data_IF_715298561678
#
_entry.id   IF_715298561678
#
_cell.length_a   1.000
_cell.length_b   1.000
_cell.length_c   1.000
_cell.angle_alpha   90.00
_cell.angle_beta   90.00
_cell.angle_gamma   90.00
#
_symmetry.space_group_name_H-M   'P 1'
#
loop_
_entity.id
_entity.type
_entity.pdbx_description
1 polymer ?
#
# COMPACT_ATOMS: atom_id res chain seq x y z
N UNK A 1 20.44 -21.69 15.52
CA UNK A 1 20.14 -21.98 13.79
C UNK A 1 18.32 -21.60 13.70
N UNK A 2 17.60 -22.64 14.26
CA UNK A 2 16.39 -22.00 14.04
C UNK A 2 15.61 -20.89 14.88
N UNK A 3 16.50 -20.32 15.59
CA UNK A 3 16.18 -18.98 16.19
C UNK A 3 16.31 -17.71 15.16
N UNK A 4 17.78 -18.06 14.60
CA UNK A 4 18.00 -16.91 13.31
C UNK A 4 17.35 -16.89 12.09
N UNK A 5 16.68 -18.06 11.69
CA UNK A 5 15.53 -18.20 10.36
C UNK A 5 14.56 -17.45 10.41
N UNK A 6 13.92 -17.68 12.12
CA UNK A 6 12.46 -16.96 12.61
C UNK A 6 12.64 -15.45 12.80
N UNK A 7 13.58 -14.91 13.14
CA UNK A 7 13.98 -13.78 13.19
C UNK A 7 14.26 -13.13 11.51
N UNK A 8 14.97 -13.34 10.98
CA UNK A 8 14.90 -13.29 9.44
C UNK A 8 13.45 -12.98 8.48
N UNK A 9 12.54 -14.23 9.06
CA UNK A 9 11.28 -14.10 8.55
C UNK A 9 10.74 -12.84 8.79
N UNK A 10 10.90 -12.64 10.29
CA UNK A 10 9.63 -11.50 10.80
C UNK A 10 10.19 -10.30 10.43
N UNK A 11 11.89 -10.32 10.08
CA UNK A 11 12.20 -9.07 10.16
C UNK A 11 11.74 -8.56 8.22
N UNK A 12 11.89 -9.73 7.42
CA UNK A 12 11.37 -9.30 6.30
C UNK A 12 9.96 -8.91 5.96
N UNK A 13 9.28 -9.74 6.86
CA UNK A 13 7.52 -9.25 7.23
C UNK A 13 7.20 -8.04 7.32
N UNK A 14 7.93 -7.61 8.54
CA UNK A 14 8.08 -6.04 9.13
C UNK A 14 8.70 -5.08 8.09
N UNK A 15 9.82 -5.73 7.27
CA UNK A 15 10.20 -4.32 5.99
C UNK A 15 8.95 -4.59 4.46
N UNK A 16 8.18 -5.16 4.79
CA UNK A 16 7.36 -5.70 3.70
C UNK A 16 5.94 -4.68 4.17
N UNK A 17 6.07 -4.88 5.39
CA UNK A 17 4.54 -3.93 5.97
C UNK A 17 5.16 -2.51 5.57
N UNK A 18 6.64 -2.15 6.10
CA UNK A 18 7.00 -0.53 5.92
C UNK A 18 6.98 -0.32 4.16
N UNK A 19 7.47 -1.29 3.89
CA UNK A 19 7.19 -0.89 2.06
C UNK A 19 5.74 -0.38 1.49
N UNK A 20 4.97 -1.31 2.23
CA UNK A 20 3.14 -1.26 1.93
C UNK A 20 2.46 -0.07 2.51
N UNK A 21 3.51 0.59 3.32
CA UNK A 21 2.70 2.26 4.49
C UNK A 21 3.44 2.99 3.30
N UNK A 22 4.68 2.79 3.39
CA UNK A 22 5.09 3.84 1.95
C UNK A 22 4.38 4.34 0.78
N UNK A 23 4.09 2.98 0.48
CA UNK A 23 3.38 2.55 -1.00
C UNK A 23 1.24 3.21 -0.45
N UNK A 24 1.02 3.30 0.89
CA UNK A 24 -0.15 3.83 0.88
C UNK A 24 -0.48 5.49 1.37
N UNK A 25 0.72 5.75 1.19
CA UNK A 25 1.27 7.00 1.68
C UNK A 25 1.08 7.77 0.22
N UNK A 26 1.68 7.27 -0.94
CA UNK A 26 2.15 7.78 -2.08
C UNK A 26 0.31 7.96 -2.71
N UNK A 27 0.11 6.32 -2.37
CA UNK A 27 -1.54 5.96 -3.36
C UNK A 27 -2.68 7.43 -2.83
N UNK A 28 -2.32 8.38 -1.70
CA UNK A 28 -3.29 9.04 -0.75
C UNK A 28 -2.33 10.31 -1.57
N UNK A 29 -1.30 10.65 -2.17
CA UNK A 29 -0.85 11.72 -2.20
C UNK A 29 -1.27 11.89 -3.53
N UNK A 30 -1.46 10.80 -4.40
CA UNK A 30 -1.59 10.96 -6.18
C UNK A 30 -3.29 11.63 -6.07
N UNK A 31 -4.17 10.60 -5.25
CA UNK A 31 -5.45 10.82 -5.18
C UNK A 31 -5.80 12.29 -4.96
N UNK A 32 -5.09 13.12 -3.57
CA UNK A 32 -5.37 14.27 -3.60
C UNK A 32 -4.74 14.85 -4.47
N UNK A 33 -3.56 14.69 -5.45
CA UNK A 33 -3.61 15.71 -7.18
C UNK A 33 -4.47 15.45 -7.40
N UNK A 34 -5.05 14.14 -8.00
CA UNK A 34 -5.69 14.12 -9.01
C UNK A 34 -7.22 14.54 -8.88
N UNK A 35 -7.75 14.77 -7.39
CA UNK A 35 -8.98 15.63 -7.26
C UNK A 35 -8.70 16.83 -7.07
N UNK A 36 -7.46 17.69 -7.27
CA UNK A 36 -7.10 18.62 -7.21
C UNK A 36 -7.51 19.53 -9.28
N UNK A 37 -6.94 18.71 -10.01
CA UNK A 37 -6.75 18.79 -11.07
C UNK A 37 -7.60 18.26 -11.82
N UNK A 38 -8.54 17.18 -11.24
CA UNK A 38 -9.48 17.20 -12.38
C UNK A 38 -10.72 17.71 -12.13
N UNK A 39 -11.45 18.57 -13.28
CA UNK A 39 -12.45 19.45 -13.06
C UNK A 39 -14.03 18.47 -13.52
N UNK A 40 -14.26 17.78 -13.47
CA UNK A 40 -15.56 16.74 -13.98
C UNK A 40 -16.14 16.29 -12.54
N UNK A 41 -17.25 16.82 -12.14
CA UNK A 41 -17.48 16.45 -11.11
C UNK A 41 -18.01 14.79 -10.24
N UNK A 42 -18.43 14.02 -11.54
CA UNK A 42 -18.54 12.56 -11.05
C UNK A 42 -17.06 11.80 -10.68
N UNK A 43 -16.27 12.43 -11.93
CA UNK A 43 -14.86 11.02 -11.70
C UNK A 43 -13.75 11.97 -9.85
N UNK A 44 -14.34 13.13 -9.72
CA UNK A 44 -13.86 14.23 -8.48
C UNK A 44 -14.29 13.36 -7.52
N UNK A 45 -16.04 12.78 -7.59
CA UNK A 45 -15.97 12.43 -6.28
C UNK A 45 -15.60 10.93 -6.18
N UNK A 46 -15.79 10.24 -7.33
CA UNK A 46 -15.10 8.76 -7.03
C UNK A 46 -13.95 8.52 -6.48
N UNK A 47 -13.26 9.38 -7.07
CA UNK A 47 -11.47 10.01 -6.42
C UNK A 47 -11.55 10.59 -5.21
N UNK A 48 -12.48 11.03 -4.44
CA UNK A 48 -12.69 11.39 -3.50
C UNK A 48 -13.29 10.35 -2.75
N UNK A 49 -14.19 9.65 -2.59
CA UNK A 49 -14.73 7.98 -2.04
C UNK A 49 -13.53 7.11 -1.74
N UNK A 50 -12.06 6.92 -3.24
CA UNK A 50 -11.09 6.36 -3.40
C UNK A 50 -10.75 6.88 -2.16
N UNK A 51 -10.02 7.72 -1.52
CA UNK A 51 -9.43 8.53 -1.18
C UNK A 51 -9.59 8.35 0.32
N UNK A 52 -10.54 8.17 0.52
CA UNK A 52 -11.51 8.38 1.95
C UNK A 52 -11.42 6.65 2.08
N UNK A 53 -11.23 6.01 1.96
CA UNK A 53 -10.97 4.40 2.06
C UNK A 53 -9.39 4.24 1.70
N UNK A 54 -8.42 4.84 1.14
CA UNK A 54 -7.30 4.74 1.38
C UNK A 54 -6.88 5.22 2.40
N UNK A 55 -7.43 6.56 3.07
CA UNK A 55 -6.81 6.94 4.13
C UNK A 55 -7.48 5.89 5.61
N UNK A 56 -8.79 5.33 5.44
CA UNK A 56 -9.35 4.15 6.37
C UNK A 56 -8.15 3.18 6.34
N UNK A 57 -7.63 2.77 5.08
CA UNK A 57 -6.54 1.73 4.65
C UNK A 57 -5.33 1.70 5.36
N UNK A 58 -4.92 3.49 5.65
CA UNK A 58 -3.27 3.60 6.39
C UNK A 58 -4.12 3.51 8.00
N UNK A 59 -4.92 3.55 8.14
CA UNK A 59 -5.38 3.51 9.74
C UNK A 59 -5.23 1.80 10.36
N UNK A 60 -5.86 0.74 9.51
CA UNK A 60 -5.95 -0.54 9.55
C UNK A 60 -4.03 -0.72 9.44
N UNK A 61 -3.54 -0.57 8.39
CA UNK A 61 -2.46 -1.60 8.52
C UNK A 61 -1.29 -0.50 9.44
N UNK A 62 -1.26 0.83 9.93
CA UNK A 62 -0.55 1.16 11.28
C UNK A 62 -0.92 0.50 12.08
N UNK A 63 -2.48 0.47 12.44
CA UNK A 63 -2.70 -1.04 13.79
C UNK A 63 -1.95 -2.35 13.62
N UNK A 64 -1.90 -2.91 12.32
CA UNK A 64 -1.37 -4.04 11.87
C UNK A 64 0.01 -4.43 12.56
N UNK A 65 0.94 -2.95 12.08
CA UNK A 65 2.14 -2.84 11.97
C UNK A 65 2.87 -2.63 13.36
N UNK A 66 1.67 -2.16 14.32
CA UNK A 66 1.44 -2.04 15.65
C UNK A 66 1.74 -3.36 16.47
N UNK A 67 0.76 -3.99 16.00
CA UNK A 67 -0.01 -5.48 16.40
C UNK A 67 0.99 -6.09 16.41
N UNK A 68 1.86 -6.45 15.13
CA UNK A 68 2.81 -7.13 14.52
C UNK A 68 4.40 -6.86 15.51
N UNK A 69 4.82 -5.94 15.73
CA UNK A 69 5.21 -5.31 17.26
C UNK A 69 6.96 -5.63 16.87
N UNK A 70 7.46 -6.11 15.38
CA UNK A 70 8.67 -6.05 14.99
C UNK A 70 8.80 -5.17 13.73
N UNK A 71 9.72 -3.48 14.07
CA UNK A 71 9.96 -2.96 13.83
C UNK A 71 11.03 -3.31 12.43
N UNK A 72 10.97 -2.30 10.96
CA UNK A 72 12.21 -2.61 10.17
C UNK A 72 11.96 -1.08 9.39
N UNK A 73 13.22 -0.76 8.78
CA UNK A 73 12.72 0.46 7.58
C UNK A 73 12.20 -0.08 6.05
N UNK A 74 12.01 1.17 5.28
CA UNK A 74 11.24 0.41 4.10
C UNK A 74 12.69 -0.10 3.08
N UNK A 75 12.60 -0.70 2.45
CA UNK A 75 13.70 -0.80 1.28
C UNK A 75 13.82 0.09 0.39
N UNK A 76 15.46 0.02 -0.23
CA UNK A 76 16.00 0.91 -1.04
C UNK A 76 15.45 0.69 -2.32
N UNK A 77 14.98 0.35 -2.57
CA UNK A 77 14.57 0.06 -3.87
C UNK A 77 12.59 0.12 -4.17
N UNK A 78 12.05 0.05 -2.86
CA UNK A 78 10.82 0.71 -2.89
C UNK A 78 10.81 2.27 -2.57
N UNK A 79 11.76 2.68 -2.24
CA UNK A 79 12.31 4.10 -1.82
C UNK A 79 12.15 4.86 -3.24
N UNK A 80 13.14 4.05 -4.19
CA UNK A 80 13.49 4.76 -5.45
C UNK A 80 12.34 4.54 -6.10
N UNK A 81 11.87 3.70 -6.02
CA UNK A 81 10.30 3.45 -6.75
C UNK A 81 9.56 4.91 -6.62
N UNK A 82 9.03 4.64 -5.73
CA UNK A 82 8.38 6.12 -4.94
C UNK A 82 8.91 7.35 -5.36
N UNK A 83 10.29 7.44 -5.22
CA UNK A 83 11.10 8.71 -5.75
C UNK A 83 10.55 8.91 -7.30
N UNK A 84 10.71 8.12 -8.13
CA UNK A 84 10.43 7.69 -9.67
C UNK A 84 8.76 8.47 -9.52
N UNK A 85 8.03 7.23 -9.21
CA UNK A 85 6.76 7.97 -9.58
C UNK A 85 6.45 9.11 -9.15
N UNK A 86 6.68 10.00 -7.76
CA UNK A 86 6.34 11.18 -8.00
C UNK A 86 7.06 12.37 -8.33
N UNK A 87 7.64 12.20 -8.91
CA UNK A 87 8.34 12.83 -9.99
C UNK A 87 8.09 12.57 -11.67
N UNK A 88 7.54 11.44 -11.63
CA UNK A 88 6.49 11.12 -13.04
C UNK A 88 5.17 12.01 -12.56
N UNK A 89 4.64 11.92 -11.58
CA UNK A 89 3.29 12.33 -10.87
C UNK A 89 3.32 14.22 -11.16
N UNK A 90 4.42 14.58 -10.67
CA UNK A 90 4.22 16.04 -10.53
C UNK A 90 5.29 16.63 -11.81
N UNK A 91 5.54 15.71 -12.91
CA UNK A 91 6.24 16.06 -14.13
C UNK A 91 4.90 16.53 -15.25
N UNK A 92 5.47 16.52 -16.23
CA UNK A 92 4.60 16.67 -17.24
C UNK A 92 4.57 15.60 -18.57
N UNK A 93 5.64 14.60 -18.55
CA UNK A 93 5.86 13.48 -19.21
C UNK A 93 4.57 12.70 -19.63
N UNK A 94 3.97 12.68 -18.01
CA UNK A 94 2.73 11.83 -18.33
C UNK A 94 0.96 13.03 -18.44
N UNK A 95 -0.24 12.63 -19.66
CA UNK A 95 -1.16 12.86 -19.31
C UNK A 95 -1.90 12.52 -18.35
N UNK A 96 -2.23 13.23 -17.84
CA UNK A 96 -3.84 12.56 -16.64
C UNK A 96 -3.93 11.36 -16.46
N UNK A 97 -4.75 11.29 -17.70
CA UNK A 97 -5.43 9.34 -18.13
C UNK A 97 -4.07 8.90 -17.50
N UNK A 98 -2.83 8.15 -18.28
CA UNK A 98 -1.72 7.92 -17.90
C UNK A 98 -1.02 8.03 -16.16
N UNK A 99 -1.26 9.16 -15.95
CA UNK A 99 -1.31 9.01 -14.26
C UNK A 99 -2.05 8.34 -13.68
N UNK A 100 -3.28 8.50 -14.01
CA UNK A 100 -4.52 7.52 -12.96
C UNK A 100 -3.97 6.37 -13.82
N UNK A 101 -3.36 5.70 -15.13
CA UNK A 101 -2.98 4.51 -15.29
C UNK A 101 -2.19 3.96 -14.27
N UNK A 102 -1.13 5.01 -14.31
CA UNK A 102 0.11 4.39 -13.13
C UNK A 102 -0.56 4.48 -11.92
N UNK A 103 -1.13 5.22 -11.20
CA UNK A 103 -1.92 5.18 -9.78
C UNK A 103 -2.65 3.35 -9.40
N UNK A 104 -3.22 3.23 -10.45
CA UNK A 104 -4.11 1.74 -10.38
C UNK A 104 -3.00 0.97 -10.42
N UNK A 105 -2.27 0.50 -11.47
CA UNK A 105 -0.98 -0.29 -11.36
C UNK A 105 -0.25 -0.48 -9.69
N UNK A 106 -0.38 1.05 -9.10
CA UNK A 106 -0.01 0.92 -8.07
C UNK A 106 -0.64 0.47 -6.60
N UNK A 107 -2.11 0.58 -7.01
CA UNK A 107 -3.14 -0.38 -6.51
C UNK A 107 -2.74 -1.58 -6.57
N UNK A 108 -3.06 -1.94 -7.67
CA UNK A 108 -2.45 -3.73 -7.59
C UNK A 108 -1.20 -4.21 -6.76
N UNK A 109 -0.28 -3.56 -7.26
CA UNK A 109 0.65 -3.86 -5.99
C UNK A 109 0.48 -3.63 -5.36
N UNK A 110 0.05 -2.76 -4.36
CA UNK A 110 -0.61 -3.05 -2.70
C UNK A 110 -1.03 -3.59 -2.58
N UNK A 111 -2.49 -4.32 -3.25
CA UNK A 111 -2.85 -5.60 -3.23
C UNK A 111 -2.15 -6.53 -3.05
N UNK A 112 -1.47 -7.17 -4.05
CA UNK A 112 -0.35 -8.16 -4.13
C UNK A 112 0.65 -8.05 -2.83
N UNK A 113 1.07 -7.24 -2.68
CA UNK A 113 1.86 -7.16 -1.35
C UNK A 113 1.30 -7.33 0.01
N UNK A 114 0.43 -7.24 0.39
CA UNK A 114 -1.06 -7.66 1.49
C UNK A 114 -1.14 -8.97 1.43
N UNK A 115 -1.26 -9.29 -0.15
CA UNK A 115 -1.54 -10.93 0.16
C UNK A 115 -0.58 -11.58 0.17
N UNK A 116 0.41 -10.98 -0.01
CA UNK A 116 1.59 -11.60 0.13
C UNK A 116 2.11 -12.12 1.72
N UNK A 117 2.33 -11.04 2.37
CA UNK A 117 2.50 -10.89 3.31
C UNK A 117 1.59 -11.38 4.61
N UNK A 118 0.46 -11.76 4.30
CA UNK A 118 -0.59 -12.28 4.54
C UNK A 118 -0.18 -14.17 4.80
N UNK A 119 0.15 -14.35 3.26
CA UNK A 119 0.77 -15.66 3.30
C UNK A 119 2.15 -16.13 4.13
N UNK A 120 3.11 -14.77 4.14
CA UNK A 120 4.06 -15.39 4.74
C UNK A 120 3.71 -15.52 6.26
N UNK A 121 2.79 -14.75 6.85
CA UNK A 121 2.76 -14.58 7.94
C UNK A 121 1.75 -16.08 8.66
N UNK A 122 0.86 -16.60 7.91
CA UNK A 122 1.10 -17.80 7.92
C UNK A 122 1.57 -19.23 8.34
N UNK A 123 2.83 -18.98 7.47
CA UNK A 123 4.00 -20.11 7.78
C UNK A 123 4.79 -19.42 8.98
N UNK A 124 4.85 -18.56 9.08
CA UNK A 124 5.94 -17.98 10.43
C UNK A 124 5.49 -18.25 11.54
N UNK A 125 3.81 -18.22 12.10
CA UNK A 125 3.04 -18.43 13.30
C UNK A 125 1.96 -17.42 13.37
N UNK A 126 1.22 -18.48 14.54
CA UNK A 126 -0.33 -18.10 14.45
C UNK A 126 -0.30 -16.74 15.14
N UNK A 127 0.62 -16.10 16.11
CA UNK A 127 0.24 -15.13 16.73
C UNK A 127 0.73 -13.64 15.66
N UNK A 128 1.28 -14.28 14.55
CA UNK A 128 1.95 -13.70 13.48
C UNK A 128 0.83 -13.16 12.48
N UNK A 129 0.16 -14.27 12.13
CA UNK A 129 -0.76 -13.84 11.40
C UNK A 129 -2.48 -13.71 11.99
N UNK A 130 -2.29 -13.44 13.16
CA UNK A 130 -3.52 -12.56 13.44
C UNK A 130 -3.30 -11.32 13.73
N UNK A 131 -2.12 -10.84 14.07
CA UNK A 131 -1.75 -9.73 13.56
C UNK A 131 -2.08 -9.32 12.47
N UNK A 132 -1.58 -9.88 11.22
CA UNK A 132 -1.39 -9.11 9.82
C UNK A 132 -2.97 -9.46 9.32
N UNK A 133 -4.28 -10.37 9.87
CA UNK A 133 -4.85 -10.60 8.85
C UNK A 133 -6.00 -8.90 8.97
N UNK A 134 -5.68 -7.84 9.73
CA UNK A 134 -7.00 -7.27 9.55
C UNK A 134 -6.02 -6.36 8.12
N UNK A 135 -5.28 -6.61 7.39
CA UNK A 135 -4.85 -6.46 6.10
C UNK A 135 -5.77 -6.89 4.95
N UNK A 136 -6.45 -8.05 5.04
CA UNK A 136 -7.43 -8.51 4.37
C UNK A 136 -8.69 -7.74 3.55
N UNK A 137 -8.88 -6.43 4.75
CA UNK A 137 -9.18 -5.54 4.49
C UNK A 137 -8.96 -4.51 3.63
N UNK A 138 -7.86 -4.45 3.76
CA UNK A 138 -6.66 -3.63 2.71
C UNK A 138 -7.13 -3.72 1.54
N UNK A 139 -6.69 -5.26 1.23
CA UNK A 139 -6.37 -6.20 0.16
C UNK A 139 -7.93 -6.07 -0.94
N UNK A 140 -9.26 -6.01 0.47
CA UNK A 140 -10.50 -6.42 -0.74
C UNK A 140 -10.74 -5.06 -0.93
N UNK A 141 -10.39 -3.79 -0.41
CA UNK A 141 -10.64 -2.40 -0.86
C UNK A 141 -9.77 -1.84 -2.19
N UNK A 142 -9.00 -1.93 -1.79
CA UNK A 142 -8.23 -2.21 -3.02
C UNK A 142 -8.76 -2.66 -4.37
N UNK A 143 -8.77 -3.84 -4.30
CA UNK A 143 -9.05 -4.98 -5.52
C UNK A 143 -10.62 -4.18 -5.74
N UNK A 144 -11.68 -3.93 -4.60
CA UNK A 144 -12.80 -3.14 -5.36
C UNK A 144 -12.89 -2.09 -5.97
N UNK A 145 -11.88 -1.34 -6.20
CA UNK A 145 -11.68 -0.28 -6.71
C UNK A 145 -11.20 -0.26 -8.11
N UNK A 146 -10.31 -1.75 -8.45
CA UNK A 146 -10.22 -1.74 -9.66
C UNK A 146 -10.99 -2.90 -10.88
N UNK A 147 -12.21 -3.02 -9.98
CA UNK A 147 -13.31 -3.89 -10.32
C UNK A 147 -14.19 -2.85 -10.89
N UNK A 148 -14.67 -1.92 -10.16
CA UNK A 148 -15.94 -0.65 -10.91
C UNK A 148 -15.39 0.65 -12.09
#
# INVERSE_FOLDING_TARGET
>A
MVSTVDDTKRLAIATKLADMKALQNLLISNEEKFIHDCTEDEIRKRLQDMLEDDRKNLGVLDTAIVQYGVQSGLQETTQKLIESVQKLMEGSELTLFEKVSQHELLKHKQTMTGLLIHKAAQIVGADIEAAIAPLNAVNFENRAHQEQ
#
